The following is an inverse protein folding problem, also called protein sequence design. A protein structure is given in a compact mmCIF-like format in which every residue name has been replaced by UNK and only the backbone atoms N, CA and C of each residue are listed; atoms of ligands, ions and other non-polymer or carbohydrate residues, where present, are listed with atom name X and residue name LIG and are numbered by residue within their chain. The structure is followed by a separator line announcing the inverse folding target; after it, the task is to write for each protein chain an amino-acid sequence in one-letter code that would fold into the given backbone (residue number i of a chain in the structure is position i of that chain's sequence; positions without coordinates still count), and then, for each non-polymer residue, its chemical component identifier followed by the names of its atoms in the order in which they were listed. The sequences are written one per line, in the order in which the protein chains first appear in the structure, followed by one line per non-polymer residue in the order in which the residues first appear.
data_IF_977940315936
#
_entry.id   IF_977940315936
#
_cell.length_a   1.000
_cell.length_b   1.000
_cell.length_c   1.000
_cell.angle_alpha   90.00
_cell.angle_beta   90.00
_cell.angle_gamma   90.00
#
_symmetry.space_group_name_H-M   'P 1'
#
loop_
_entity.id
_entity.type
_entity.pdbx_description
1 polymer ?
#
# COMPACT_ATOMS: atom_id res chain seq x y z
N UNK A 1 -26.06 -11.87 -24.85
CA UNK A 1 -26.30 -10.55 -25.26
C UNK A 1 -25.81 -9.48 -23.45
N UNK A 2 -26.71 -10.51 -22.22
CA UNK A 2 -26.13 -9.66 -21.54
C UNK A 2 -24.58 -9.68 -21.40
N UNK A 3 -23.93 -11.10 -21.58
CA UNK A 3 -22.42 -11.39 -21.22
C UNK A 3 -21.56 -9.72 -22.01
N UNK A 4 -22.14 -9.67 -23.20
CA UNK A 4 -21.75 -8.89 -24.12
C UNK A 4 -21.37 -7.31 -23.80
N UNK A 5 -22.88 -6.97 -22.77
CA UNK A 5 -22.87 -5.84 -22.27
C UNK A 5 -22.09 -5.39 -21.49
N UNK A 6 -22.09 -6.72 -20.48
CA UNK A 6 -21.02 -6.60 -19.48
C UNK A 6 -19.57 -6.31 -19.86
N UNK A 7 -19.33 -7.20 -20.76
CA UNK A 7 -17.43 -7.00 -21.73
C UNK A 7 -17.38 -5.30 -22.23
N UNK A 8 -18.26 -5.15 -22.55
CA UNK A 8 -17.87 -3.76 -23.47
C UNK A 8 -18.17 -2.46 -22.44
N UNK A 9 -18.75 -2.20 -21.18
CA UNK A 9 -18.66 -1.93 -19.70
C UNK A 9 -17.24 -2.20 -19.11
N UNK A 10 -16.84 -3.45 -19.05
CA UNK A 10 -15.55 -3.33 -18.53
C UNK A 10 -14.25 -2.89 -19.23
N UNK A 11 -14.83 -2.93 -20.78
CA UNK A 11 -13.52 -2.02 -21.69
C UNK A 11 -13.68 -1.00 -21.49
N UNK A 12 -14.47 -0.30 -21.47
CA UNK A 12 -14.72 1.32 -21.32
C UNK A 12 -14.73 1.74 -19.82
N UNK A 13 -14.41 1.11 -18.76
CA UNK A 13 -14.26 1.52 -17.60
C UNK A 13 -12.09 1.31 -17.76
N UNK A 14 -11.78 0.28 -18.43
CA UNK A 14 -10.12 -0.69 -18.49
C UNK A 14 -9.76 0.89 -19.31
N UNK A 15 -10.38 1.63 -20.19
CA UNK A 15 -9.62 2.44 -21.12
C UNK A 15 -9.65 3.47 -20.35
N UNK A 16 -10.45 4.03 -19.31
CA UNK A 16 -10.23 5.83 -18.81
C UNK A 16 -9.42 5.44 -17.48
N UNK A 17 -9.29 4.27 -16.62
CA UNK A 17 -8.68 4.04 -15.27
C UNK A 17 -7.59 4.40 -15.71
N UNK A 18 -6.53 4.61 -14.76
CA UNK A 18 -5.36 4.72 -14.79
C UNK A 18 -4.77 3.48 -14.45
N UNK A 19 -3.94 3.18 -14.86
CA UNK A 19 -2.94 2.10 -14.59
C UNK A 19 -2.56 1.95 -13.52
N UNK A 20 -2.60 0.82 -12.70
CA UNK A 20 -1.97 0.90 -11.42
C UNK A 20 -1.45 -0.66 -11.22
N UNK A 21 0.31 -0.26 -10.72
CA UNK A 21 1.26 -1.02 -10.35
C UNK A 21 1.39 -1.60 -9.08
N UNK A 22 1.16 -2.82 -9.10
CA UNK A 22 1.48 -3.75 -8.24
C UNK A 22 2.98 -3.54 -7.23
N UNK A 23 2.70 -3.22 -5.98
CA UNK A 23 4.18 -2.36 -5.28
C UNK A 23 4.84 -3.77 -4.21
N UNK A 24 4.54 -5.17 -4.43
CA UNK A 24 4.42 -5.81 -3.62
C UNK A 24 3.34 -5.73 -2.07
N UNK A 25 3.58 -6.45 -1.27
CA UNK A 25 2.80 -6.45 0.26
C UNK A 25 3.72 -5.99 1.53
N UNK A 26 3.12 -4.81 1.75
CA UNK A 26 3.66 -4.23 3.18
C UNK A 26 3.28 -5.40 4.24
N UNK A 27 4.42 -5.61 4.55
CA UNK A 27 4.66 -7.16 5.54
C UNK A 27 5.81 -7.00 6.36
N UNK A 28 5.87 -6.98 7.06
CA UNK A 28 6.98 -7.85 8.54
C UNK A 28 7.72 -9.41 7.78
N UNK A 29 7.45 -9.40 7.00
CA UNK A 29 8.03 -10.75 6.67
C UNK A 29 9.78 -10.10 5.70
N UNK A 30 10.67 -10.90 6.44
CA UNK A 30 11.84 -10.22 5.29
C UNK A 30 12.08 -11.51 4.62
N UNK A 31 11.39 -12.51 4.13
CA UNK A 31 11.83 -13.17 3.41
C UNK A 31 10.73 -14.05 2.24
N UNK A 32 9.85 -13.21 2.43
CA UNK A 32 8.90 -13.24 1.06
C UNK A 32 9.21 -12.63 -0.25
N UNK A 33 9.01 -12.91 -0.70
CA UNK A 33 9.15 -12.66 -2.16
C UNK A 33 9.34 -11.08 -2.86
N UNK A 34 7.41 -10.98 -2.53
CA UNK A 34 6.84 -9.82 -2.54
C UNK A 34 6.35 -9.05 -1.43
N UNK A 35 7.63 -8.97 0.00
CA UNK A 35 7.37 -8.18 1.04
C UNK A 35 8.28 -6.93 0.91
N UNK A 36 7.77 -6.06 0.80
CA UNK A 36 8.34 -4.97 1.71
C UNK A 36 9.61 -4.95 1.85
N UNK A 37 10.37 -5.56 2.98
CA UNK A 37 10.72 -5.83 3.96
C UNK A 37 11.93 -6.53 3.52
N UNK A 38 11.37 -7.35 2.46
CA UNK A 38 12.59 -8.19 1.73
C UNK A 38 13.55 -7.02 1.38
N UNK A 39 14.82 -7.12 1.63
CA UNK A 39 16.41 -6.33 0.95
C UNK A 39 16.39 -6.60 -0.19
N UNK A 40 16.01 -8.50 -0.80
CA UNK A 40 16.59 -8.79 -1.74
C UNK A 40 15.42 -9.33 -2.89
N UNK A 41 14.40 -8.81 -2.22
CA UNK A 41 13.01 -9.10 -3.38
C UNK A 41 12.56 -7.32 -4.17
N UNK A 42 12.28 -7.77 -4.96
CA UNK A 42 11.70 -6.95 -6.49
C UNK A 42 11.15 -5.59 -5.84
N UNK A 43 10.64 -5.66 -4.72
CA UNK A 43 9.44 -4.93 -3.98
C UNK A 43 10.41 -4.29 -2.50
N UNK A 44 11.22 -4.86 -1.98
CA UNK A 44 12.09 -4.58 -0.52
C UNK A 44 13.10 -3.96 -0.90
N UNK A 45 13.79 -4.56 -2.26
CA UNK A 45 15.39 -4.19 -2.28
C UNK A 45 15.58 -2.73 -2.27
N UNK A 46 16.19 -1.65 -1.97
CA UNK A 46 16.98 -0.26 -2.41
C UNK A 46 17.27 -0.01 -3.78
N UNK A 47 17.53 -1.14 -4.76
CA UNK A 47 17.77 -0.66 -6.05
C UNK A 47 16.43 -0.96 -6.93
N UNK A 48 15.57 -2.18 -6.78
CA UNK A 48 14.25 -2.05 -7.60
C UNK A 48 13.79 -1.29 -7.92
N UNK A 49 12.94 -0.84 -9.19
CA UNK A 49 12.69 0.22 -9.56
C UNK A 49 10.79 0.52 -9.04
N UNK A 50 10.41 -0.82 -8.64
CA UNK A 50 9.52 -0.86 -8.11
C UNK A 50 9.04 -1.00 -6.73
N UNK A 51 10.49 -0.82 -5.95
CA UNK A 51 10.39 -0.48 -4.43
C UNK A 51 10.18 0.68 -3.92
N UNK A 52 9.44 0.45 -2.72
CA UNK A 52 9.36 1.57 -1.90
C UNK A 52 10.30 2.00 -1.41
N UNK A 53 11.26 1.65 -1.33
CA UNK A 53 12.33 1.54 -0.32
C UNK A 53 13.74 2.10 -1.59
N UNK A 54 13.64 2.05 -2.79
CA UNK A 54 14.80 2.39 -3.68
C UNK A 54 14.38 4.15 -3.60
N UNK A 55 15.79 5.23 -2.94
CA UNK A 55 15.51 6.61 -3.30
C UNK A 55 15.36 6.69 -4.22
N UNK A 56 15.60 6.44 -5.28
CA UNK A 56 15.88 6.98 -6.70
C UNK A 56 14.89 6.45 -7.34
N UNK A 57 14.05 5.88 -7.38
CA UNK A 57 13.20 4.88 -7.58
C UNK A 57 11.26 5.71 -7.94
N UNK A 58 10.55 5.76 -8.81
CA UNK A 58 9.30 6.10 -9.00
C UNK A 58 8.39 6.38 -7.55
N UNK A 59 8.66 5.51 -6.69
CA UNK A 59 8.00 5.05 -5.61
C UNK A 59 8.73 5.11 -4.04
N UNK A 60 10.10 5.27 -4.20
CA UNK A 60 10.63 5.21 -3.17
C UNK A 60 11.26 6.84 -2.86
N UNK A 61 11.39 7.85 -4.07
CA UNK A 61 12.32 8.34 -4.12
C UNK A 61 11.44 9.97 -3.38
N UNK A 62 12.44 10.84 -2.54
CA UNK A 62 11.33 12.01 -1.59
C UNK A 62 11.17 12.83 -2.27
N UNK A 63 11.47 12.66 -3.41
CA UNK A 63 11.00 14.04 -4.44
C UNK A 63 9.51 13.77 -5.37
N UNK A 64 9.09 12.16 -5.76
CA UNK A 64 8.76 11.79 -6.41
C UNK A 64 6.82 12.12 -5.77
N UNK A 65 6.14 12.72 -6.96
CA UNK A 65 4.72 12.66 -6.55
C UNK A 65 3.84 11.64 -6.61
N UNK A 66 4.49 9.96 -6.78
CA UNK A 66 4.00 8.94 -6.40
C UNK A 66 4.35 8.21 -5.40
N UNK A 67 5.67 8.38 -4.62
CA UNK A 67 6.27 8.26 -3.61
C UNK A 67 5.64 7.71 -1.62
N UNK A 68 6.42 6.64 -1.57
CA UNK A 68 5.89 6.88 -0.36
C UNK A 68 6.66 7.05 0.90
N UNK A 69 7.96 7.85 0.59
CA UNK A 69 8.63 8.44 1.13
C UNK A 69 8.34 10.32 1.11
N UNK A 70 7.86 10.38 -0.26
CA UNK A 70 7.56 12.29 -0.07
C UNK A 70 6.64 12.62 0.52
N UNK A 71 6.66 13.53 1.83
CA UNK A 71 5.31 14.41 2.14
C UNK A 71 4.29 14.78 1.62
N UNK A 72 5.12 15.25 0.56
CA UNK A 72 4.35 16.23 -0.78
C UNK A 72 3.24 15.52 -1.65
N UNK A 73 4.07 14.14 -1.51
CA UNK A 73 3.42 13.29 -3.35
C UNK A 73 1.91 13.37 -2.36
N UNK A 74 0.80 13.14 -4.29
CA UNK A 74 -0.19 13.20 -4.13
C UNK A 74 -1.22 12.01 -4.55
N UNK A 75 -0.51 11.26 -4.66
CA UNK A 75 0.01 9.95 -5.41
C UNK A 75 0.49 8.84 -4.91
N UNK A 76 0.61 9.06 -3.52
CA UNK A 76 1.37 8.22 -2.90
C UNK A 76 0.39 6.65 -2.77
N UNK A 77 1.28 5.53 -2.48
CA UNK A 77 0.95 4.10 -2.81
C UNK A 77 -0.42 3.95 -2.02
N UNK A 78 -1.49 3.50 -2.55
CA UNK A 78 -2.67 2.39 -1.72
C UNK A 78 -2.56 1.17 -1.10
N UNK A 79 -3.16 1.06 0.13
CA UNK A 79 -3.28 -0.20 0.49
C UNK A 79 -4.42 -1.61 0.81
N UNK A 80 -4.35 -2.06 0.70
CA UNK A 80 -5.83 -3.29 0.58
C UNK A 80 -5.45 -4.41 1.67
N UNK A 81 -6.00 -4.34 2.74
CA UNK A 81 -5.95 -5.60 3.16
C UNK A 81 -6.35 -6.99 2.72
N UNK A 82 -5.74 -7.94 2.89
CA UNK A 82 -6.07 -9.67 2.16
C UNK A 82 -7.45 -9.72 1.93
N UNK A 83 -8.31 -9.27 2.76
CA UNK A 83 -10.04 -9.06 2.72
C UNK A 83 -10.37 -7.44 1.90
N UNK A 84 -10.21 -7.19 1.44
CA UNK A 84 -10.27 -5.80 0.49
C UNK A 84 -10.01 -5.24 1.28
N UNK A 85 -10.52 -4.26 2.46
CA UNK A 85 -10.42 -3.33 2.93
C UNK A 85 -9.33 -2.32 2.58
N UNK A 86 -9.57 -1.14 2.33
CA UNK A 86 -8.60 -0.12 1.97
C UNK A 86 -8.49 0.52 3.51
N UNK A 87 -6.76 0.05 3.36
CA UNK A 87 -6.43 1.08 4.67
C UNK A 87 -5.97 2.04 4.50
N UNK A 88 -6.10 3.03 3.24
CA UNK A 88 -5.40 4.15 2.93
C UNK A 88 -4.05 4.17 2.14
N UNK A 89 -3.44 5.50 2.60
CA UNK A 89 -2.30 5.28 1.28
C UNK A 89 -0.82 5.11 2.46
N UNK A 90 -0.06 4.68 1.59
CA UNK A 90 1.30 4.36 2.47
C UNK A 90 2.17 5.76 2.19
N UNK A 91 1.89 6.86 2.68
CA UNK A 91 2.22 8.36 2.70
C UNK A 91 3.45 8.77 3.69
N UNK A 92 4.08 9.75 3.75
CA UNK A 92 4.56 10.25 4.50
C UNK A 92 4.03 11.76 4.93
N UNK A 93 3.29 11.87 4.53
CA UNK A 93 2.52 13.07 4.66
C UNK A 93 1.29 13.07 6.24
N UNK A 94 1.86 13.68 7.11
CA UNK A 94 1.79 13.57 8.01
C UNK A 94 -0.07 14.20 8.70
N UNK A 95 -0.27 15.06 7.47
CA UNK A 95 -1.56 15.23 7.62
C UNK A 95 -2.57 15.43 6.70
N UNK A 96 -2.26 14.49 5.90
CA UNK A 96 -3.68 13.57 4.98
C UNK A 96 -4.25 12.73 5.57
N UNK A 97 -5.72 13.10 5.59
CA UNK A 97 -6.78 12.08 5.99
C UNK A 97 -6.76 10.63 5.50
N UNK A 98 -5.96 10.24 4.65
CA UNK A 98 -6.12 8.86 4.22
C UNK A 98 -4.51 8.92 4.24
N UNK A 99 -3.43 9.40 4.94
CA UNK A 99 -1.99 8.77 5.27
C UNK A 99 -2.37 8.17 6.15
N UNK A 100 -1.17 6.59 6.26
CA UNK A 100 -1.10 5.98 7.42
C UNK A 100 0.20 6.32 8.39
N UNK A 101 0.78 8.38 7.76
CA UNK A 101 1.12 8.71 8.40
C UNK A 101 1.09 9.77 9.65
N UNK A 102 -0.43 9.93 9.18
CA UNK A 102 -1.15 10.44 10.22
C UNK A 102 -1.86 10.37 11.41
N UNK A 103 -1.35 10.77 12.65
CA UNK A 103 -1.72 10.36 13.84
C UNK A 103 -3.17 10.54 14.02
N UNK A 104 -3.82 11.77 13.71
CA UNK A 104 -5.04 11.71 14.05
C UNK A 104 -6.05 11.29 12.95
N UNK A 105 -5.86 10.71 11.54
CA UNK A 105 -6.54 10.20 10.52
C UNK A 105 -6.98 8.88 10.59
N UNK A 106 -8.07 8.14 10.03
CA UNK A 106 -8.74 7.07 10.20
C UNK A 106 -8.17 5.90 9.96
N UNK A 107 -7.00 6.19 8.87
CA UNK A 107 -5.62 5.37 8.68
C UNK A 107 -4.25 4.77 9.34
N UNK A 108 -4.35 6.27 9.99
CA UNK A 108 -2.54 6.23 10.83
C UNK A 108 -2.61 6.55 12.24
N UNK A 109 -3.83 7.05 12.92
CA UNK A 109 -4.33 7.02 14.23
C UNK A 109 -4.03 5.39 15.14
N UNK A 110 -3.29 5.37 16.02
CA UNK A 110 -3.02 4.28 17.05
C UNK A 110 -4.56 3.60 17.52
N UNK A 111 -5.40 3.93 17.54
CA UNK A 111 -6.62 3.85 18.20
C UNK A 111 -7.77 3.75 16.99
N UNK A 112 -7.29 4.12 16.08
CA UNK A 112 -8.97 3.44 14.86
C UNK A 112 -8.93 2.07 14.57
N UNK A 113 -9.99 1.77 14.41
CA UNK A 113 -10.17 0.08 13.91
C UNK A 113 -9.65 0.09 12.63
N UNK A 114 -9.06 0.67 11.70
CA UNK A 114 -8.58 0.56 10.13
C UNK A 114 -7.83 1.21 10.09
N UNK A 115 -7.01 1.34 11.20
CA UNK A 115 -5.42 2.24 10.93
C UNK A 115 -4.58 0.93 11.42
N UNK A 116 -3.35 1.03 10.97
CA UNK A 116 -2.34 -0.36 10.31
C UNK A 116 -1.17 -0.02 11.74
N UNK A 117 -1.75 1.45 12.08
CA UNK A 117 -0.81 1.60 13.64
C UNK A 117 -1.66 1.12 14.53
N UNK A 118 -2.55 0.74 14.59
CA UNK A 118 -3.16 0.27 16.28
C UNK A 118 -2.85 -0.92 16.67
N UNK A 119 -2.33 -1.26 17.40
CA UNK A 119 -1.64 -2.79 17.90
C UNK A 119 -2.72 -3.88 18.23
N UNK A 120 -3.71 -3.33 18.82
CA UNK A 120 -5.34 -3.81 19.21
C UNK A 120 -5.87 -4.17 18.49
N UNK A 121 -5.98 -3.56 16.98
CA UNK A 121 -6.66 -3.51 15.69
C UNK A 121 -6.52 -5.00 14.72
N UNK A 122 -7.67 -4.93 13.79
CA UNK A 122 -7.35 -5.74 13.12
C UNK A 122 -6.20 -5.72 11.94
N UNK A 123 -6.39 -4.64 12.11
CA UNK A 123 -4.85 -4.35 10.62
C UNK A 123 -3.89 -3.99 11.01
N UNK A 124 -3.36 -3.74 12.64
CA UNK A 124 -2.52 -3.08 12.75
C UNK A 124 -1.83 -4.02 13.79
N UNK A 125 -2.49 -5.08 14.39
CA UNK A 125 -2.31 -6.61 15.20
C UNK A 125 -0.92 -7.22 14.80
N UNK A 126 0.04 -7.30 15.45
CA UNK A 126 1.16 -8.02 15.25
C UNK A 126 0.98 -9.92 15.19
N UNK A 127 -0.11 -10.02 15.63
CA UNK A 127 -1.29 -11.48 15.52
C UNK A 127 -2.15 -11.89 14.86
N UNK A 128 -2.53 -10.31 13.77
CA UNK A 128 -3.83 -10.79 12.79
C UNK A 128 -3.37 -11.52 11.41
N UNK A 129 -3.48 -12.09 10.82
CA UNK A 129 -3.60 -12.43 9.67
C UNK A 129 -3.15 -11.17 8.77
N UNK A 130 -4.44 -10.44 8.78
CA UNK A 130 -4.63 -9.31 7.56
C UNK A 130 -4.04 -8.27 8.30
N UNK A 131 -2.67 -8.15 8.97
CA UNK A 131 -1.97 -7.22 9.30
C UNK A 131 -0.90 -6.68 8.64
N UNK A 132 0.08 -6.10 8.34
CA UNK A 132 1.34 -6.02 8.21
C UNK A 132 2.27 -6.22 8.79
N UNK A 133 1.80 -5.78 10.51
CA UNK A 133 2.98 -6.11 11.07
C UNK A 133 2.98 -7.50 11.30
N UNK A 134 2.34 -8.09 11.25
CA UNK A 134 2.32 -10.23 11.65
C UNK A 134 3.41 -9.90 10.58
N UNK A 135 4.67 -10.76 11.14
CA UNK A 135 5.83 -11.39 9.51
C UNK A 135 5.03 -12.75 9.73
N UNK A 136 3.96 -13.65 10.12
CA UNK A 136 3.31 -14.58 9.64
C UNK A 136 1.98 -14.78 8.86
N UNK A 137 1.79 -13.21 8.63
CA UNK A 137 0.61 -12.50 8.27
C UNK A 137 0.38 -12.57 6.90
N UNK A 138 -0.67 -12.07 6.10
CA UNK A 138 -0.32 -11.94 4.20
C UNK A 138 -0.12 -10.70 4.10
N UNK A 139 0.08 -9.99 5.32
CA UNK A 139 0.33 -8.71 5.31
C UNK A 139 -0.88 -7.49 4.18
N UNK A 140 -0.97 -6.54 3.59
CA UNK A 140 -1.41 -5.45 2.98
C UNK A 140 -0.88 -5.76 1.30
N UNK A 141 -1.33 -5.70 0.26
CA UNK A 141 -1.33 -5.61 -1.23
C UNK A 141 -1.12 -4.00 -0.77
N UNK A 142 -0.11 -3.40 -1.94
CA UNK A 142 0.55 -2.35 -2.14
C UNK A 142 0.33 -1.90 -3.70
N UNK A 143 -0.70 -0.48 -4.00
CA UNK A 143 -0.74 -0.68 -5.40
C UNK A 143 -0.51 1.24 -5.82
N UNK A 144 0.54 1.36 -6.66
CA UNK A 144 0.71 2.83 -7.17
C UNK A 144 0.09 2.98 -8.31
N UNK A 145 -0.30 4.56 -8.23
CA UNK A 145 -0.57 5.31 -10.40
C UNK A 145 0.44 4.54 -10.97
#
# INVERSE_FOLDING_TARGET
MKKIAIAMLLAAAAATAVAQTYLGRSSANPYAPDSTSNRYGAYGSPYAPNSINNPYGTYGSPYSGRSATNPYATESPRMYAPDGTYLGRRSANPYDPESTANPYGRYGSPYSPDSVNNPYGRYGSQYSDQSPNNPYGRGATLVGD
#
